data_IF_825429846991
#
_entry.id   IF_825429846991
#
_cell.length_a   1.000
_cell.length_b   1.000
_cell.length_c   1.000
_cell.angle_alpha   90.00
_cell.angle_beta   90.00
_cell.angle_gamma   90.00
#
_symmetry.space_group_name_H-M   'P 1'
#
loop_
_entity.id
_entity.type
_entity.pdbx_description
1 polymer ?
#
# COMPACT_ATOMS: atom_id res chain seq x y z
N UNK A 1 11.05 51.10 27.50
CA UNK A 1 12.29 51.58 26.12
C UNK A 1 12.88 50.59 26.50
N UNK A 2 12.73 49.70 25.25
CA UNK A 2 13.67 50.06 23.42
C UNK A 2 14.81 50.29 23.80
N UNK A 3 15.71 48.72 23.72
CA UNK A 3 16.40 49.46 22.46
C UNK A 3 16.97 47.96 21.63
N UNK A 4 16.57 47.89 20.60
CA UNK A 4 16.40 47.55 19.26
C UNK A 4 18.33 47.32 18.76
N UNK A 5 18.68 46.33 18.79
CA UNK A 5 19.63 46.45 17.79
C UNK A 5 19.59 44.88 16.46
N UNK A 6 19.55 45.61 15.38
CA UNK A 6 19.30 44.56 14.14
C UNK A 6 20.86 43.89 14.11
N UNK A 7 20.69 42.16 13.93
CA UNK A 7 21.50 41.96 13.13
C UNK A 7 21.59 42.08 11.90
N UNK A 8 22.10 42.23 10.96
CA UNK A 8 21.86 42.57 9.65
C UNK A 8 22.68 41.70 8.70
N UNK A 9 22.15 40.46 7.58
CA UNK A 9 22.76 39.88 6.63
C UNK A 9 24.07 39.23 6.76
N UNK A 10 24.39 38.03 6.25
CA UNK A 10 23.01 36.88 5.52
C UNK A 10 24.05 35.22 6.02
N UNK A 11 23.28 34.04 6.20
CA UNK A 11 23.40 32.76 6.71
C UNK A 11 22.17 32.21 5.74
N UNK A 12 21.47 32.42 5.08
CA UNK A 12 20.39 31.59 4.11
C UNK A 12 21.52 30.84 3.48
N UNK A 13 22.13 29.99 4.15
CA UNK A 13 22.79 28.72 2.80
C UNK A 13 21.69 27.56 2.76
N UNK A 14 21.40 27.48 2.01
CA UNK A 14 20.59 26.53 0.69
C UNK A 14 20.42 25.34 0.74
N UNK A 15 18.85 25.62 1.63
CA UNK A 15 18.06 24.09 1.76
C UNK A 15 17.67 24.11 0.02
N UNK A 16 18.67 23.79 -0.86
CA UNK A 16 18.13 23.47 -2.14
C UNK A 16 17.13 21.83 -2.00
N UNK A 17 15.69 22.40 -1.88
CA UNK A 17 14.74 21.38 -2.45
C UNK A 17 14.86 21.63 -4.07
N UNK A 18 15.07 20.52 -4.96
CA UNK A 18 15.04 20.27 -6.04
C UNK A 18 13.42 19.77 -6.36
N UNK A 19 12.28 20.32 -6.01
CA UNK A 19 11.04 20.54 -6.03
C UNK A 19 11.41 21.21 -7.67
N UNK A 20 11.55 19.97 -8.57
CA UNK A 20 11.13 19.98 -10.06
C UNK A 20 11.51 21.80 -10.67
N UNK A 21 12.80 21.45 -11.31
CA UNK A 21 12.91 22.08 -12.69
C UNK A 21 11.91 22.36 -13.00
N UNK A 22 11.27 24.06 -13.77
CA UNK A 22 9.95 24.15 -13.91
C UNK A 22 10.18 23.56 -15.25
N UNK A 23 8.93 22.81 -16.00
CA UNK A 23 8.89 22.24 -17.08
C UNK A 23 8.99 23.70 -18.21
N UNK A 24 10.00 23.09 -19.64
CA UNK A 24 9.84 24.29 -20.33
C UNK A 24 8.39 24.05 -21.01
N UNK A 25 7.32 24.12 -20.75
CA UNK A 25 6.05 24.50 -21.87
C UNK A 25 5.70 25.52 -22.45
N UNK A 26 5.71 25.39 -23.50
CA UNK A 26 5.34 26.66 -24.45
C UNK A 26 4.84 27.94 -23.54
N UNK A 27 4.38 28.79 -24.09
CA UNK A 27 3.95 30.13 -23.77
C UNK A 27 2.59 30.67 -24.66
N UNK A 28 2.01 29.37 -24.91
CA UNK A 28 0.94 29.20 -26.01
C UNK A 28 -0.25 28.84 -25.22
N UNK A 29 -1.75 29.63 -24.88
CA UNK A 29 -2.75 29.14 -24.50
C UNK A 29 -3.07 27.97 -24.98
N UNK A 30 -3.02 26.83 -24.58
CA UNK A 30 -3.76 25.91 -24.80
C UNK A 30 -4.92 25.33 -24.95
N UNK A 31 -5.69 25.40 -26.67
CA UNK A 31 -6.86 24.77 -26.64
C UNK A 31 -6.98 23.56 -25.85
N UNK A 32 -7.86 23.19 -25.03
CA UNK A 32 -8.13 21.96 -24.64
C UNK A 32 -7.50 20.94 -24.93
N UNK A 33 -6.70 20.31 -24.42
CA UNK A 33 -5.57 19.38 -24.69
C UNK A 33 -6.67 18.19 -24.89
N UNK A 34 -6.70 17.39 -25.82
CA UNK A 34 -7.51 15.80 -25.66
C UNK A 34 -6.59 15.10 -24.73
N UNK A 35 -7.15 14.16 -24.05
CA UNK A 35 -7.03 13.41 -22.73
C UNK A 35 -6.19 12.73 -23.61
N UNK A 36 -4.00 12.42 -22.81
CA UNK A 36 -3.70 11.67 -23.37
C UNK A 36 -4.04 10.16 -23.61
N UNK A 37 -4.21 9.66 -24.50
CA UNK A 37 -4.65 8.40 -25.15
C UNK A 37 -4.96 7.29 -23.84
N UNK A 38 -5.66 6.83 -23.04
CA UNK A 38 -6.20 5.37 -22.37
C UNK A 38 -5.89 4.68 -23.11
N UNK A 39 -5.35 3.57 -23.31
CA UNK A 39 -5.46 1.99 -24.08
C UNK A 39 -6.89 1.47 -23.65
N UNK A 40 -7.41 1.41 -25.17
CA UNK A 40 -9.35 0.96 -24.83
C UNK A 40 -9.82 -0.06 -24.00
N UNK A 41 -8.60 -0.91 -23.81
CA UNK A 41 -8.32 -2.48 -22.81
C UNK A 41 -7.94 -2.45 -22.22
N UNK A 42 -7.47 -1.26 -21.42
CA UNK A 42 -7.47 -0.64 -19.46
C UNK A 42 -9.00 -0.73 -18.80
N UNK A 43 -9.11 -0.73 -18.31
CA UNK A 43 -10.21 -1.01 -17.30
C UNK A 43 -10.29 0.08 -16.89
N UNK A 44 -11.45 1.45 -16.79
CA UNK A 44 -11.02 2.88 -16.73
C UNK A 44 -10.40 3.02 -15.45
N UNK A 45 -9.55 3.47 -14.71
CA UNK A 45 -9.28 3.88 -13.95
C UNK A 45 -9.59 3.81 -12.59
N UNK A 46 -10.20 2.40 -12.54
CA UNK A 46 -10.91 2.41 -11.08
C UNK A 46 -10.14 1.96 -10.21
N UNK A 47 -10.41 2.11 -8.61
CA UNK A 47 -9.42 2.08 -7.79
C UNK A 47 -9.74 0.36 -7.58
N UNK A 48 -8.84 -0.19 -7.64
CA UNK A 48 -8.75 -1.57 -7.37
C UNK A 48 -8.71 -1.58 -5.53
N UNK A 49 -10.00 -2.78 -5.29
CA UNK A 49 -9.91 -3.03 -4.05
C UNK A 49 -9.77 -4.50 -3.80
N UNK A 50 -8.86 -4.85 -2.83
CA UNK A 50 -8.14 -6.43 -2.48
C UNK A 50 -7.98 -6.61 -1.18
N UNK A 51 -8.77 -7.47 -0.39
CA UNK A 51 -8.49 -8.01 0.73
C UNK A 51 -7.91 -9.51 1.41
N UNK A 52 -7.54 -9.38 2.43
CA UNK A 52 -6.65 -10.42 2.88
C UNK A 52 -7.02 -10.74 4.45
N UNK A 53 -7.34 -12.07 4.60
CA UNK A 53 -7.67 -12.55 5.64
C UNK A 53 -6.09 -13.46 6.26
N UNK A 54 -5.65 -12.57 7.05
CA UNK A 54 -4.47 -13.68 8.16
C UNK A 54 -4.94 -14.95 8.81
N UNK A 55 -3.60 -15.63 9.32
CA UNK A 55 -3.65 -16.90 9.88
C UNK A 55 -4.17 -15.96 11.27
N UNK A 56 -4.80 -16.88 12.09
CA UNK A 56 -5.14 -16.71 13.74
C UNK A 56 -3.53 -16.34 14.37
N UNK A 57 -3.12 -15.77 14.91
CA UNK A 57 -2.20 -15.30 16.12
C UNK A 57 -2.42 -16.18 17.29
N UNK A 58 -0.90 -16.44 17.64
CA UNK A 58 -0.74 -17.80 18.98
C UNK A 58 -2.06 -17.26 19.93
N UNK A 59 -2.53 -16.07 20.56
CA UNK A 59 -3.37 -15.83 21.30
C UNK A 59 -5.27 -16.02 21.41
N UNK A 60 -5.13 -15.89 19.38
CA UNK A 60 -6.47 -16.40 19.25
C UNK A 60 -6.90 -18.18 18.98
N UNK A 61 -5.71 -18.14 18.61
CA UNK A 61 -5.02 -19.75 18.41
C UNK A 61 -5.86 -20.33 20.18
N UNK A 62 -4.88 -20.10 20.75
CA UNK A 62 -4.80 -20.64 22.41
C UNK A 62 -6.14 -20.52 22.74
N UNK A 63 -6.71 -19.98 22.40
CA UNK A 63 -8.30 -19.00 22.97
C UNK A 63 -9.55 -20.22 22.11
N UNK A 64 -9.06 -20.90 21.21
CA UNK A 64 -10.24 -21.47 20.46
C UNK A 64 -11.18 -20.64 19.92
N UNK A 65 -10.43 -19.33 19.39
CA UNK A 65 -11.68 -18.67 18.59
C UNK A 65 -12.21 -18.64 17.20
N UNK A 66 -13.07 -18.53 16.93
CA UNK A 66 -13.75 -19.29 15.71
C UNK A 66 -13.58 -18.21 14.51
N UNK A 67 -12.67 -19.07 13.63
CA UNK A 67 -12.72 -18.20 12.34
C UNK A 67 -14.25 -17.51 11.92
N UNK A 68 -14.46 -16.44 11.34
CA UNK A 68 -15.72 -15.49 10.94
C UNK A 68 -16.08 -15.32 10.23
N UNK A 69 -14.33 -14.97 9.11
CA UNK A 69 -14.21 -15.07 7.98
C UNK A 69 -14.08 -16.17 6.54
N UNK A 70 -14.74 -16.04 5.59
CA UNK A 70 -14.90 -16.87 4.58
C UNK A 70 -14.65 -16.49 3.20
N UNK A 71 -13.86 -16.82 2.29
CA UNK A 71 -13.22 -16.28 0.98
C UNK A 71 -13.69 -17.44 0.22
N UNK A 72 -14.69 -16.94 -0.98
CA UNK A 72 -14.31 -17.99 -2.04
C UNK A 72 -13.45 -17.28 -3.33
N UNK A 73 -12.62 -18.08 -3.93
CA UNK A 73 -11.47 -17.59 -4.34
C UNK A 73 -11.95 -17.79 -5.92
N UNK A 74 -13.26 -18.16 -6.24
CA UNK A 74 -13.73 -18.43 -7.79
C UNK A 74 -14.91 -16.73 -8.22
N UNK A 75 -15.41 -16.20 -7.01
CA UNK A 75 -16.28 -15.44 -7.00
C UNK A 75 -15.51 -14.10 -6.08
N UNK A 76 -14.83 -14.11 -6.01
CA UNK A 76 -13.92 -13.17 -5.05
C UNK A 76 -14.88 -12.68 -3.84
N UNK A 77 -15.75 -13.47 -3.34
CA UNK A 77 -16.58 -13.55 -1.92
C UNK A 77 -16.30 -13.23 -0.79
N UNK A 78 -16.23 -12.56 -0.10
CA UNK A 78 -15.82 -12.07 1.58
C UNK A 78 -17.24 -12.44 2.31
N UNK A 79 -17.44 -13.60 3.09
CA UNK A 79 -18.49 -13.28 3.63
C UNK A 79 -17.90 -13.50 5.17
N UNK A 80 -18.70 -12.66 5.99
CA UNK A 80 -18.29 -12.27 7.72
C UNK A 80 -19.60 -13.08 9.04
N UNK A 81 -19.51 -13.90 9.16
CA UNK A 81 -20.51 -15.01 9.57
C UNK A 81 -20.59 -14.58 11.02
N UNK A 82 -21.84 -14.64 11.95
CA UNK A 82 -22.02 -13.75 12.98
C UNK A 82 -21.38 -14.74 14.21
N UNK A 83 -21.04 -14.40 14.88
CA UNK A 83 -20.53 -15.29 16.07
C UNK A 83 -21.31 -15.89 16.73
N UNK A 84 -20.82 -17.06 17.37
CA UNK A 84 -21.72 -17.80 18.01
C UNK A 84 -22.03 -17.19 19.59
N UNK A 85 -22.81 -16.97 19.68
CA UNK A 85 -23.19 -16.45 21.24
C UNK A 85 -24.03 -17.26 22.05
N UNK A 86 -23.66 -17.70 23.37
CA UNK A 86 -24.15 -18.55 24.02
C UNK A 86 -25.72 -17.93 24.34
N UNK A 87 -26.48 -18.69 24.88
CA UNK A 87 -28.30 -18.10 25.39
C UNK A 87 -27.85 -16.40 26.39
N UNK A 88 -27.25 -16.94 27.08
CA UNK A 88 -26.84 -15.54 28.35
C UNK A 88 -26.77 -14.76 27.78
N UNK A 89 -25.42 -15.04 27.08
CA UNK A 89 -24.71 -13.53 25.54
C UNK A 89 -26.13 -13.03 24.88
N UNK A 90 -26.63 -13.65 24.22
CA UNK A 90 -27.62 -13.52 23.85
C UNK A 90 -28.64 -12.43 24.58
N UNK A 91 -29.14 -12.70 25.75
CA UNK A 91 -29.96 -11.99 26.27
C UNK A 91 -29.37 -10.87 26.94
N UNK A 92 -28.14 -11.03 27.15
CA UNK A 92 -27.54 -9.38 27.32
C UNK A 92 -26.59 -8.21 25.86
N UNK A 93 -26.57 -9.07 24.87
CA UNK A 93 -26.59 -7.97 23.89
C UNK A 93 -27.57 -7.70 22.85
N UNK A 94 -27.67 -6.32 23.18
CA UNK A 94 -29.12 -5.85 22.67
C UNK A 94 -29.15 -5.67 20.67
N UNK A 95 -27.56 -6.09 20.68
CA UNK A 95 -27.20 -6.26 18.81
C UNK A 95 -27.13 -7.07 18.29
N UNK A 96 -27.83 -7.53 17.17
CA UNK A 96 -27.99 -8.58 16.42
C UNK A 96 -27.05 -8.52 15.50
N UNK A 97 -25.64 -9.59 15.14
CA UNK A 97 -24.68 -9.60 14.36
C UNK A 97 -26.12 -10.66 13.55
N UNK A 98 -25.49 -10.25 11.69
CA UNK A 98 -26.15 -10.77 10.78
C UNK A 98 -24.95 -11.35 9.98
N UNK A 99 -25.39 -12.26 9.11
CA UNK A 99 -24.20 -12.85 7.90
C UNK A 99 -24.05 -10.83 7.29
N UNK A 100 -22.95 -11.10 6.37
CA UNK A 100 -22.42 -9.87 5.46
C UNK A 100 -21.65 -10.43 4.33
N UNK A 101 -22.00 -10.26 3.33
CA UNK A 101 -21.34 -10.96 2.05
C UNK A 101 -20.82 -9.06 1.31
N UNK A 102 -19.01 -9.45 1.14
CA UNK A 102 -18.59 -8.41 0.11
C UNK A 102 -18.19 -8.57 -1.05
N UNK A 103 -18.12 -8.55 -1.95
CA UNK A 103 -17.42 -8.58 -2.77
C UNK A 103 -16.17 -7.95 -3.31
N UNK A 104 -14.86 -8.40 -3.79
CA UNK A 104 -13.90 -7.04 -3.88
C UNK A 104 -13.55 -7.42 -5.66
N UNK A 105 -12.28 -7.05 -5.79
CA UNK A 105 -11.52 -7.13 -7.14
C UNK A 105 -10.62 -8.30 -6.88
N UNK A 106 -10.60 -8.48 -5.90
CA UNK A 106 -9.48 -10.00 -4.63
C UNK A 106 -9.76 -10.52 -3.46
N UNK A 107 -10.45 -11.50 -2.94
CA UNK A 107 -10.35 -11.82 -1.78
C UNK A 107 -9.07 -13.11 -1.86
N UNK A 108 -8.03 -12.43 -0.85
CA UNK A 108 -7.19 -13.55 -0.60
C UNK A 108 -7.20 -14.05 0.97
N UNK A 109 -7.01 -15.68 0.40
CA UNK A 109 -7.12 -16.19 2.09
C UNK A 109 -5.71 -16.69 2.19
N UNK A 110 -5.64 -16.20 3.03
CA UNK A 110 -4.24 -16.35 3.88
C UNK A 110 -4.31 -17.00 5.26
N UNK A 111 -5.55 -17.17 5.65
CA UNK A 111 -5.92 -18.03 7.04
C UNK A 111 -5.07 -19.39 7.34
N UNK A 112 -5.61 -20.51 6.39
CA UNK A 112 -4.75 -21.93 6.71
C UNK A 112 -4.04 -22.49 5.22
N UNK A 113 -2.71 -22.55 5.92
CA UNK A 113 -1.62 -22.73 5.12
C UNK A 113 -2.05 -24.46 3.89
N UNK A 114 -2.87 -25.14 5.11
CA UNK A 114 -3.41 -26.68 4.45
C UNK A 114 -4.27 -26.24 3.25
N UNK A 115 -5.18 -24.96 3.11
CA UNK A 115 -5.99 -24.86 2.50
C UNK A 115 -5.82 -24.56 0.25
N UNK A 116 -6.30 -25.79 0.07
CA UNK A 116 -5.82 -25.55 -1.58
C UNK A 116 -5.76 -24.00 -2.15
N UNK A 117 -6.77 -23.03 -1.49
CA UNK A 117 -6.88 -21.99 -2.04
C UNK A 117 -5.62 -20.40 -0.77
N UNK A 118 -4.53 -21.03 -0.78
CA UNK A 118 -4.23 -20.48 0.84
C UNK A 118 -3.12 -19.55 -0.40
N UNK A 119 -3.23 -18.22 -0.08
CA UNK A 119 -2.52 -17.27 -0.92
C UNK A 119 -1.09 -16.54 -0.26
N UNK A 120 -0.31 -16.96 -0.87
CA UNK A 120 1.34 -16.75 -0.61
C UNK A 120 1.42 -15.02 -0.57
N UNK A 121 3.05 -14.90 -0.29
CA UNK A 121 3.24 -13.35 -0.74
C UNK A 121 3.29 -12.99 -1.66
N UNK A 122 3.50 -14.52 -2.42
CA UNK A 122 3.87 -14.07 -4.03
C UNK A 122 3.02 -13.94 -4.85
N UNK A 123 1.66 -14.90 -4.17
CA UNK A 123 0.47 -14.47 -5.14
C UNK A 123 -0.66 -13.46 -5.03
N UNK A 124 0.05 -12.71 -3.95
CA UNK A 124 -0.27 -11.01 -3.90
C UNK A 124 0.42 -10.32 -4.86
N UNK A 125 1.54 -10.27 -4.82
CA UNK A 125 2.41 -9.83 -5.68
C UNK A 125 1.97 -9.68 -7.43
N UNK A 126 2.09 -11.29 -7.85
CA UNK A 126 1.70 -11.84 -9.16
C UNK A 126 0.23 -11.10 -9.62
N UNK A 127 -0.61 -11.07 -8.24
CA UNK A 127 -1.84 -10.82 -8.92
C UNK A 127 -2.24 -9.08 -9.06
N UNK A 128 -1.10 -8.26 -8.63
CA UNK A 128 -1.26 -6.54 -8.89
C UNK A 128 -0.31 -6.13 -8.65
N UNK A 129 0.78 -6.37 -8.05
CA UNK A 129 2.35 -6.24 -8.11
C UNK A 129 2.76 -5.82 -9.03
N UNK A 130 2.74 -6.98 -9.98
CA UNK A 130 3.76 -7.23 -11.28
C UNK A 130 2.43 -6.32 -12.74
N UNK A 131 1.72 -6.31 -12.42
CA UNK A 131 0.97 -5.05 -13.30
C UNK A 131 0.80 -3.73 -12.59
N UNK A 132 0.59 -3.25 -11.72
CA UNK A 132 1.52 -1.87 -11.34
C UNK A 132 2.96 -1.34 -11.20
N UNK A 133 3.64 -2.50 -11.53
CA UNK A 133 5.12 -2.24 -12.15
C UNK A 133 5.16 -1.83 -13.77
N UNK A 134 4.40 -2.56 -14.61
CA UNK A 134 4.27 -2.55 -15.92
C UNK A 134 3.46 -0.85 -16.09
N UNK A 135 2.57 -0.29 -15.24
CA UNK A 135 1.99 0.90 -15.21
C UNK A 135 3.33 2.02 -15.09
N UNK A 136 4.07 2.21 -14.23
CA UNK A 136 5.06 2.36 -13.71
C UNK A 136 5.95 2.42 -15.20
N UNK A 137 6.71 1.48 -15.68
CA UNK A 137 7.38 1.46 -16.73
C UNK A 137 6.86 2.36 -18.18
N UNK A 138 5.38 1.89 -18.33
CA UNK A 138 4.81 3.01 -19.05
C UNK A 138 4.59 4.37 -18.51
N UNK A 139 5.16 4.86 -18.24
CA UNK A 139 5.40 6.09 -17.15
C UNK A 139 3.49 6.44 -15.74
N UNK A 140 3.11 5.71 -15.54
CA UNK A 140 2.14 6.23 -15.04
C UNK A 140 2.64 6.29 -13.30
N UNK A 141 2.06 7.32 -12.36
CA UNK A 141 2.15 7.07 -11.09
C UNK A 141 1.00 5.88 -10.44
N UNK A 142 1.82 5.01 -9.90
CA UNK A 142 0.76 3.78 -9.27
C UNK A 142 0.91 4.28 -7.69
N UNK A 143 -0.04 3.67 -6.42
CA UNK A 143 -0.11 4.35 -5.33
C UNK A 143 -0.61 2.54 -4.66
N UNK A 144 -0.12 1.75 -3.92
CA UNK A 144 -1.04 1.26 -2.75
C UNK A 144 -0.53 1.46 -1.41
N UNK A 145 -1.78 1.34 -1.08
CA UNK A 145 -2.07 1.39 0.29
C UNK A 145 -2.23 0.30 1.29
N UNK A 146 -1.92 -0.61 2.23
CA UNK A 146 -2.69 -0.96 3.36
C UNK A 146 -3.33 -0.80 4.76
N UNK A 147 -4.79 -1.04 4.19
CA UNK A 147 -5.99 -0.83 5.78
C UNK A 147 -6.58 -1.72 5.71
N UNK A 148 -6.52 -1.18 7.07
CA UNK A 148 -7.16 -2.17 8.37
C UNK A 148 -6.53 -2.30 9.85
N UNK A 149 -6.98 -2.99 10.87
CA UNK A 149 -6.39 -3.36 11.80
C UNK A 149 -5.46 -2.88 12.65
N UNK A 150 -5.06 -2.90 13.70
CA UNK A 150 -3.64 -2.71 14.49
C UNK A 150 -3.36 -4.58 14.63
N UNK A 151 -2.34 -5.05 13.89
CA UNK A 151 -2.49 -6.70 14.24
C UNK A 151 -3.01 -7.30 12.68
N UNK A 152 -3.91 -6.45 11.69
CA UNK A 152 -3.99 -7.00 10.48
C UNK A 152 -3.62 -7.76 9.89
N UNK A 153 -2.23 -7.33 9.54
CA UNK A 153 -1.66 -8.21 8.73
C UNK A 153 -1.00 -6.89 7.72
N UNK A 154 -0.92 -5.75 7.89
CA UNK A 154 -0.59 -4.41 6.73
C UNK A 154 0.60 -4.62 6.71
N UNK A 155 1.88 -4.37 7.45
CA UNK A 155 3.23 -4.59 7.49
C UNK A 155 3.68 -5.67 6.84
N UNK A 156 2.84 -7.13 7.17
CA UNK A 156 3.61 -7.85 6.85
C UNK A 156 3.20 -8.12 5.25
N UNK A 157 2.24 -8.01 4.63
CA UNK A 157 1.74 -7.80 3.06
C UNK A 157 2.83 -6.66 2.49
N UNK A 158 2.79 -5.00 3.45
CA UNK A 158 3.62 -4.21 2.57
C UNK A 158 5.26 -4.68 2.58
N UNK A 159 5.58 -5.13 3.10
CA UNK A 159 6.99 -5.42 4.03
C UNK A 159 7.55 -6.76 3.69
N UNK A 160 6.52 -7.54 4.45
CA UNK A 160 6.68 -9.45 4.77
C UNK A 160 7.84 -9.73 5.85
N UNK A 161 8.88 -10.64 5.99
CA UNK A 161 9.45 -11.13 6.29
C UNK A 161 10.45 -11.38 5.86
N UNK A 162 12.08 -11.52 6.34
CA UNK A 162 13.20 -11.53 5.41
C UNK A 162 12.73 -12.84 4.81
N UNK A 163 12.27 -14.06 5.48
CA UNK A 163 11.83 -15.02 4.43
C UNK A 163 10.24 -15.62 3.28
N UNK A 164 9.50 -14.46 3.93
CA UNK A 164 8.40 -14.25 3.18
C UNK A 164 8.63 -12.59 3.08
N UNK A 165 9.09 -12.14 1.80
CA UNK A 165 9.13 -10.43 1.61
C UNK A 165 7.95 -10.28 0.81
N UNK A 166 7.21 -8.99 1.21
CA UNK A 166 6.16 -8.26 0.59
C UNK A 166 5.60 -7.87 -0.16
N UNK A 167 5.16 -6.98 -0.98
CA UNK A 167 4.89 -6.00 -1.91
C UNK A 167 6.53 -5.24 -1.98
N UNK A 168 6.75 -4.36 -0.92
CA UNK A 168 7.59 -3.28 -1.38
C UNK A 168 9.09 -4.16 -1.48
N UNK A 169 9.65 -5.11 -0.98
CA UNK A 169 10.71 -5.20 -1.40
C UNK A 169 10.64 -6.19 -2.93
N UNK A 170 9.48 -7.15 -2.99
CA UNK A 170 9.66 -7.74 -4.46
C UNK A 170 9.23 -6.53 -5.63
N UNK A 171 8.75 -5.45 -5.31
CA UNK A 171 8.87 -4.59 -6.25
C UNK A 171 9.79 -4.12 -6.57
N UNK A 172 10.74 -3.72 -5.81
CA UNK A 172 12.07 -3.25 -6.19
C UNK A 172 13.09 -4.06 -6.71
N UNK A 173 13.11 -5.69 -6.28
CA UNK A 173 13.60 -6.98 -6.78
C UNK A 173 13.23 -6.38 -8.39
N UNK A 174 12.09 -6.90 -8.49
CA UNK A 174 11.35 -6.79 -10.13
C UNK A 174 11.77 -5.23 -10.90
N UNK A 175 12.05 -4.21 -10.76
CA UNK A 175 12.35 -2.95 -10.48
C UNK A 175 13.77 -3.20 -11.07
N UNK A 176 14.30 -3.45 -10.40
CA UNK A 176 16.20 -3.61 -10.78
C UNK A 176 16.59 -4.53 -11.85
N UNK A 177 15.43 -6.28 -11.82
CA UNK A 177 16.00 -6.92 -13.11
C UNK A 177 15.40 -6.62 -14.24
N UNK A 178 13.93 -6.08 -14.27
CA UNK A 178 13.92 -5.40 -15.27
C UNK A 178 14.41 -3.88 -15.99
N UNK A 179 15.72 -3.65 -15.11
CA UNK A 179 16.07 -2.17 -15.87
C UNK A 179 17.66 -2.76 -16.16
N UNK A 180 17.93 -3.79 -14.91
CA UNK A 180 19.24 -5.21 -16.14
C UNK A 180 18.77 -6.02 -17.24
N UNK A 181 17.74 -6.19 -17.29
CA UNK A 181 17.48 -7.02 -18.68
C UNK A 181 16.87 -5.93 -19.90
N UNK A 182 17.00 -4.75 -19.96
CA UNK A 182 16.80 -3.43 -21.00
C UNK A 182 17.91 -3.68 -21.97
N UNK A 183 17.58 -3.51 -23.11
CA UNK A 183 18.42 -4.24 -24.10
C UNK A 183 18.92 -3.08 -24.92
N UNK A 184 17.92 -2.23 -24.87
CA UNK A 184 18.17 -0.94 -25.53
C UNK A 184 19.37 0.01 -24.97
N UNK A 185 20.17 0.16 -25.49
CA UNK A 185 21.43 1.09 -25.15
C UNK A 185 21.25 2.56 -24.87
N UNK A 186 19.66 2.73 -25.73
CA UNK A 186 19.40 4.42 -25.68
C UNK A 186 18.51 4.77 -24.30
N UNK A 187 18.36 4.24 -23.92
CA UNK A 187 17.60 3.87 -22.89
C UNK A 187 18.35 4.11 -21.18
N UNK A 188 18.06 5.06 -20.45
CA UNK A 188 18.53 5.11 -19.03
C UNK A 188 17.34 5.16 -17.94
N UNK A 189 17.58 4.32 -16.75
CA UNK A 189 16.95 4.69 -15.49
C UNK A 189 18.07 5.04 -14.65
N UNK A 190 16.84 6.22 -13.57
CA UNK A 190 17.43 6.84 -12.71
C UNK A 190 16.26 6.27 -11.37
N UNK A 191 16.94 5.63 -10.71
CA UNK A 191 16.08 5.47 -9.19
C UNK A 191 16.13 6.08 -8.20
N UNK A 192 15.00 6.97 -7.41
CA UNK A 192 15.11 7.93 -6.42
C UNK A 192 14.60 6.91 -5.42
N UNK A 193 14.73 6.87 -3.78
CA UNK A 193 13.45 6.33 -2.42
C UNK A 193 13.98 7.29 -1.95
N UNK A 194 12.42 7.38 -1.52
CA UNK A 194 12.33 8.28 -0.07
C UNK A 194 11.35 7.46 0.92
N UNK A 195 11.80 7.16 2.59
CA UNK A 195 10.90 6.95 2.73
C UNK A 195 10.78 7.67 4.28
N UNK A 196 9.56 7.58 4.95
CA UNK A 196 8.65 8.32 5.89
C UNK A 196 7.65 7.86 6.53
N UNK A 197 7.85 8.32 7.95
CA UNK A 197 6.58 8.23 8.56
C UNK A 197 5.81 9.43 9.12
N UNK A 198 4.60 9.37 9.20
CA UNK A 198 3.53 10.52 9.43
C UNK A 198 2.96 9.96 11.02
N UNK A 199 3.43 10.74 12.08
CA UNK A 199 2.45 10.36 13.37
C UNK A 199 2.16 11.91 13.92
N UNK A 200 0.96 11.76 14.11
CA UNK A 200 0.40 13.06 14.79
C UNK A 200 0.41 14.32 13.76
N UNK A 201 0.37 14.37 12.67
CA UNK A 201 0.82 15.06 11.65
C UNK A 201 2.38 15.98 11.61
N UNK A 202 3.25 14.78 12.11
CA UNK A 202 4.76 15.02 12.06
C UNK A 202 5.40 14.18 10.91
N UNK A 203 5.89 14.52 10.21
CA UNK A 203 6.56 13.86 9.08
C UNK A 203 8.09 13.10 9.25
N UNK A 204 8.26 12.15 9.75
CA UNK A 204 9.94 11.81 9.86
C UNK A 204 10.39 10.64 9.03
N UNK A 205 11.54 11.07 8.71
CA UNK A 205 12.39 10.89 7.15
C UNK A 205 13.06 9.53 8.20
N UNK A 206 12.98 8.20 7.13
CA UNK A 206 13.25 6.71 7.85
C UNK A 206 14.59 6.38 7.30
N UNK A 207 15.18 7.25 6.59
CA UNK A 207 16.31 6.91 6.07
C UNK A 207 16.98 8.12 6.35
N UNK A 208 17.03 8.94 7.35
CA UNK A 208 17.81 10.26 8.24
C UNK A 208 18.64 9.12 9.19
N UNK A 209 19.39 9.09 9.97
CA UNK A 209 20.02 8.45 11.49
C UNK A 209 19.97 9.80 11.98
N UNK A 210 19.14 9.63 13.11
CA UNK A 210 18.64 10.22 14.25
C UNK A 210 17.74 11.48 14.46
N UNK A 211 16.61 11.34 14.26
CA UNK A 211 15.39 12.41 14.69
C UNK A 211 15.40 11.74 15.54
N UNK A 212 14.86 12.25 16.60
CA UNK A 212 14.21 12.29 17.79
C UNK A 212 12.70 12.41 17.55
N UNK A 213 11.96 11.48 18.59
CA UNK A 213 10.52 12.14 18.52
C UNK A 213 10.19 13.45 18.84
N UNK A 214 9.18 14.29 17.77
CA UNK A 214 8.73 15.39 17.98
C UNK A 214 8.21 15.30 19.38
N UNK A 215 8.72 15.98 20.46
CA UNK A 215 7.87 16.04 21.76
C UNK A 215 6.23 17.01 21.44
#
# INVERSE_FOLDING_TARGET
MAHHRALTTPDLQHYHSTASAPSLRSREPITAMDRPFTPPDGDGGNVKVVVRVRKFVKKETDKQSPCLVEMNPQTNETVLHPPELTPEEQKSQKKQYEEKSFTFDKSFWSHNERDAHYAQQHDIYASFGEEFLDHNFDGYHTCIFAYGQTGSGKSYTMMGTLDQPGLIPRTCRGLFERIEAEQNSSITYNVHVSYFEIYNEHVKDLLTKGTSPPT
#
